data_IF_205595930896
#
_entry.id   IF_205595930896
#
_cell.length_a   1.000
_cell.length_b   1.000
_cell.length_c   1.000
_cell.angle_alpha   90.00
_cell.angle_beta   90.00
_cell.angle_gamma   90.00
#
_symmetry.space_group_name_H-M   'P 1'
#
loop_
_entity.id
_entity.type
_entity.pdbx_description
1 polymer ?
#
# COMPACT_ATOMS: atom_id res chain seq x y z
N UNK A 1 2.96 21.59 2.01
CA UNK A 1 2.44 22.68 2.58
C UNK A 1 3.33 23.29 2.88
N UNK A 2 3.05 25.02 2.80
CA UNK A 2 3.95 25.95 3.59
C UNK A 2 3.36 25.59 5.21
N UNK A 3 4.70 26.15 6.52
CA UNK A 3 5.02 26.04 7.38
C UNK A 3 3.67 27.40 8.40
N UNK A 4 3.00 28.26 7.00
CA UNK A 4 2.18 29.08 7.72
C UNK A 4 0.50 28.44 7.63
N UNK A 5 0.40 27.12 7.13
CA UNK A 5 -0.77 26.34 7.18
C UNK A 5 -0.63 25.32 8.39
N UNK A 6 0.53 25.14 8.58
CA UNK A 6 0.41 23.92 9.73
C UNK A 6 0.71 24.77 11.22
N UNK A 7 1.12 26.08 11.53
CA UNK A 7 0.58 26.61 12.33
C UNK A 7 -0.91 27.22 12.58
N UNK A 8 -1.30 27.67 11.23
CA UNK A 8 -2.90 27.71 11.56
C UNK A 8 -3.82 26.64 11.60
N UNK A 9 -3.29 25.41 11.53
CA UNK A 9 -4.19 24.29 11.94
C UNK A 9 -3.78 23.96 12.98
N UNK A 10 -3.15 23.96 13.72
CA UNK A 10 -2.42 23.68 15.15
C UNK A 10 -2.91 24.86 15.90
N UNK A 11 -3.32 26.07 15.51
CA UNK A 11 -3.87 26.90 16.30
C UNK A 11 -4.94 26.85 16.58
N UNK A 12 -5.76 26.22 15.98
CA UNK A 12 -7.17 26.16 15.56
C UNK A 12 -7.79 25.36 15.93
N UNK A 13 -6.85 23.89 16.72
CA UNK A 13 -6.85 22.83 17.02
C UNK A 13 -6.65 22.65 18.49
N UNK A 14 -5.75 23.44 19.02
CA UNK A 14 -5.83 24.39 20.25
C UNK A 14 -6.71 24.65 20.66
N UNK A 15 -7.06 25.72 20.34
CA UNK A 15 -8.66 26.41 20.25
C UNK A 15 -9.79 25.61 20.67
N UNK A 16 -9.82 24.50 19.50
CA UNK A 16 -11.05 23.76 19.50
C UNK A 16 -10.92 22.97 21.18
N UNK A 17 -9.69 22.29 21.13
CA UNK A 17 -9.58 21.20 22.23
C UNK A 17 -9.85 22.33 23.59
N UNK A 18 -9.70 23.26 23.48
CA UNK A 18 -9.81 24.26 24.67
C UNK A 18 -11.17 24.65 25.14
N UNK A 19 -12.23 24.39 24.08
CA UNK A 19 -13.41 24.74 23.95
C UNK A 19 -14.70 23.81 25.37
N UNK A 20 -15.02 23.90 26.22
CA UNK A 20 -15.80 23.25 27.32
C UNK A 20 -16.82 22.39 26.50
N UNK A 21 -17.23 22.54 25.16
CA UNK A 21 -17.74 21.66 25.01
C UNK A 21 -17.31 20.17 23.78
N UNK A 22 -17.24 19.64 24.60
CA UNK A 22 -16.25 18.31 24.19
C UNK A 22 -16.72 17.46 23.36
N UNK A 23 -17.59 17.91 22.28
CA UNK A 23 -17.76 16.65 21.20
C UNK A 23 -16.22 16.56 20.18
N UNK A 24 -15.93 15.57 19.61
CA UNK A 24 -14.05 15.10 19.57
C UNK A 24 -14.73 14.77 17.72
N UNK A 25 -14.94 16.51 17.55
CA UNK A 25 -15.24 15.93 15.98
C UNK A 25 -14.55 15.60 15.20
N UNK A 26 -14.86 14.72 14.38
CA UNK A 26 -14.13 14.00 13.31
C UNK A 26 -13.39 15.41 12.28
N UNK A 27 -13.30 16.01 12.40
CA UNK A 27 -12.28 17.25 11.77
C UNK A 27 -10.88 17.09 12.73
N UNK A 28 -11.30 17.02 13.78
CA UNK A 28 -9.90 16.99 14.90
C UNK A 28 -8.83 15.48 14.99
N UNK A 29 -9.81 14.93 14.94
CA UNK A 29 -9.19 12.70 14.58
C UNK A 29 -8.69 13.38 12.87
N UNK A 30 -9.26 13.85 12.19
CA UNK A 30 -8.63 13.82 10.35
C UNK A 30 -7.41 14.68 10.76
N UNK A 31 -7.69 16.30 11.43
CA UNK A 31 -6.61 17.23 11.30
C UNK A 31 -5.49 16.30 12.11
N UNK A 32 -5.17 15.45 13.24
CA UNK A 32 -4.45 15.20 14.29
C UNK A 32 -3.82 14.05 13.03
N UNK A 33 -5.14 12.88 12.30
CA UNK A 33 -4.05 11.90 11.59
C UNK A 33 -3.55 12.63 10.34
N UNK A 34 -3.89 13.65 9.74
CA UNK A 34 -2.95 14.48 8.76
C UNK A 34 -1.73 14.83 9.29
N UNK A 35 -1.93 15.43 10.18
CA UNK A 35 -0.18 15.75 10.55
C UNK A 35 0.52 14.77 11.66
N UNK A 36 -0.11 13.77 11.72
CA UNK A 36 0.52 12.59 12.12
C UNK A 36 1.42 11.81 11.23
N UNK A 37 0.38 11.94 9.57
CA UNK A 37 1.05 11.40 8.77
C UNK A 37 2.04 12.55 8.06
N UNK A 38 1.89 13.80 7.96
CA UNK A 38 2.91 14.84 7.89
C UNK A 38 4.28 15.00 8.72
N UNK A 39 4.45 14.67 9.89
CA UNK A 39 5.57 14.31 10.92
C UNK A 39 6.24 13.11 10.38
N UNK A 40 5.45 12.32 10.27
CA UNK A 40 6.05 10.91 9.69
C UNK A 40 6.68 10.81 8.70
N UNK A 41 6.37 11.62 7.69
CA UNK A 41 6.94 12.05 6.25
C UNK A 41 8.48 12.79 6.44
N UNK A 42 8.40 14.10 7.12
CA UNK A 42 9.11 14.98 7.47
C UNK A 42 10.42 14.34 8.07
N UNK A 43 10.14 12.82 8.80
CA UNK A 43 10.82 12.20 9.73
C UNK A 43 11.08 13.16 11.06
N UNK A 44 10.07 14.10 11.44
CA UNK A 44 9.68 14.20 13.01
C UNK A 44 9.04 13.83 13.81
N UNK A 45 10.43 12.45 14.04
CA UNK A 45 10.37 11.34 15.21
C UNK A 45 9.22 12.12 16.44
N UNK A 46 9.94 12.97 16.79
CA UNK A 46 9.25 14.03 18.36
C UNK A 46 8.21 14.48 18.19
N UNK A 47 7.55 15.43 17.35
CA UNK A 47 6.69 15.73 16.99
C UNK A 47 5.28 14.50 16.72
N UNK A 48 5.74 13.69 15.74
CA UNK A 48 5.20 12.22 15.83
C UNK A 48 4.37 11.83 16.54
N UNK A 49 5.51 11.56 18.21
CA UNK A 49 5.48 10.97 19.17
C UNK A 49 3.93 11.67 19.65
N UNK A 50 4.13 13.23 19.82
CA UNK A 50 3.48 14.14 20.61
C UNK A 50 1.96 13.79 20.23
N UNK A 51 1.46 14.00 18.76
CA UNK A 51 0.46 14.15 17.66
C UNK A 51 0.05 12.37 18.36
N UNK A 52 0.90 11.61 18.09
CA UNK A 52 0.27 10.09 18.60
C UNK A 52 -0.19 9.97 19.92
N UNK A 53 0.57 10.49 20.61
CA UNK A 53 0.09 10.47 22.40
C UNK A 53 -1.26 11.24 22.61
N UNK A 54 -1.37 12.86 22.14
CA UNK A 54 -2.76 13.11 21.80
C UNK A 54 -3.73 12.55 21.29
N UNK A 55 -3.37 11.81 20.09
CA UNK A 55 -4.73 11.57 18.98
C UNK A 55 -5.47 10.13 20.48
N UNK A 56 -4.24 9.16 21.07
CA UNK A 56 -4.26 7.79 22.01
C UNK A 56 -5.23 8.19 23.18
N UNK A 57 -4.96 10.15 23.66
CA UNK A 57 -5.74 10.24 24.81
C UNK A 57 -7.07 10.92 24.51
N UNK A 58 -7.04 11.36 23.54
CA UNK A 58 -8.65 11.67 22.67
C UNK A 58 -9.18 10.55 22.72
N UNK A 59 -9.03 9.17 22.11
CA UNK A 59 -9.74 8.02 21.45
C UNK A 59 -9.72 7.65 23.25
N UNK A 60 -8.90 7.40 24.30
CA UNK A 60 -9.04 7.00 25.41
C UNK A 60 -10.79 7.95 26.08
N UNK A 61 -10.74 9.52 25.37
CA UNK A 61 -11.75 9.95 26.72
C UNK A 61 -12.90 10.34 25.54
N UNK A 62 -12.70 9.51 24.21
CA UNK A 62 -14.31 9.12 24.05
C UNK A 62 -14.77 8.04 23.78
N UNK A 63 -14.65 6.91 24.65
CA UNK A 63 -14.96 5.62 25.00
C UNK A 63 -15.97 5.62 26.27
N UNK A 64 -15.95 7.11 26.60
CA UNK A 64 -16.43 7.23 27.64
C UNK A 64 -18.58 7.32 27.93
N UNK A 65 -18.65 8.12 26.52
CA UNK A 65 -20.35 8.58 26.69
C UNK A 65 -20.75 8.78 25.34
N UNK A 66 -20.82 8.43 24.32
CA UNK A 66 -21.61 8.31 23.16
C UNK A 66 -20.92 7.27 22.13
N UNK A 67 -21.76 6.46 22.06
CA UNK A 67 -21.67 4.86 21.36
C UNK A 67 -21.01 5.31 19.95
N UNK A 68 -19.26 4.98 20.16
CA UNK A 68 -18.89 3.91 19.17
C UNK A 68 -19.20 4.34 17.29
N UNK A 69 -19.25 5.47 17.14
CA UNK A 69 -18.21 5.62 15.35
C UNK A 69 -17.24 5.78 15.49
N UNK A 70 -16.63 4.70 15.91
CA UNK A 70 -15.21 4.29 15.74
C UNK A 70 -15.14 3.29 14.10
N UNK A 71 -15.36 4.03 12.71
CA UNK A 71 -15.92 3.34 11.41
C UNK A 71 -15.96 1.99 11.30
N UNK A 72 -17.35 1.60 12.52
CA UNK A 72 -17.90 0.29 12.48
C UNK A 72 -18.17 0.06 10.90
N UNK A 73 -17.95 -0.33 10.06
CA UNK A 73 -17.83 -1.38 9.18
C UNK A 73 -19.02 -1.73 9.33
N UNK A 74 -20.55 -1.51 8.45
CA UNK A 74 -21.78 -1.99 8.52
C UNK A 74 -21.79 -3.17 8.27
N UNK A 75 -21.69 -4.58 8.47
CA UNK A 75 -22.11 -6.01 8.18
C UNK A 75 -23.73 -5.99 8.27
N UNK A 76 -24.36 -6.21 6.93
CA UNK A 76 -25.83 -6.19 6.71
C UNK A 76 -26.27 -7.38 7.36
N UNK A 77 -27.42 -7.16 8.01
CA UNK A 77 -28.03 -8.58 8.31
C UNK A 77 -28.88 -8.80 7.82
N UNK A 78 -29.64 -10.00 7.78
CA UNK A 78 -30.96 -10.02 6.91
C UNK A 78 -31.96 -9.93 7.91
N UNK A 79 -32.80 -9.41 7.37
CA UNK A 79 -33.29 -9.23 6.03
C UNK A 79 -32.77 -8.33 5.60
N UNK A 80 -32.40 -7.70 4.24
CA UNK A 80 -31.50 -6.63 3.80
C UNK A 80 -32.47 -5.39 3.23
N UNK A 81 -32.43 -4.36 3.78
CA UNK A 81 -33.30 -3.54 3.27
C UNK A 81 -33.20 -3.42 1.69
N UNK A 82 -34.89 -2.42 1.73
CA UNK A 82 -34.68 -2.62 0.06
C UNK A 82 -33.63 -1.52 -0.56
N UNK A 83 -32.91 -0.55 -0.29
CA UNK A 83 -32.28 0.48 -0.75
C UNK A 83 -31.04 -0.34 -1.20
N UNK A 84 -30.41 -1.25 -0.20
CA UNK A 84 -29.26 -1.99 -0.19
C UNK A 84 -29.29 -3.15 -1.59
N UNK A 85 -30.43 -3.86 -1.58
CA UNK A 85 -30.93 -4.45 -2.87
C UNK A 85 -30.80 -3.96 -3.99
N UNK A 86 -30.90 -2.18 -4.14
CA UNK A 86 -31.21 -2.20 -5.35
C UNK A 86 -29.65 -1.55 -5.41
N UNK A 87 -28.43 -1.55 -4.52
CA UNK A 87 -27.33 -1.17 -4.93
C UNK A 87 -26.12 -2.39 -5.25
N UNK A 88 -27.11 -3.87 -4.73
CA UNK A 88 -26.46 -5.06 -4.41
C UNK A 88 -26.85 -5.63 -6.13
N UNK A 89 -28.43 -4.80 -6.84
CA UNK A 89 -28.82 -4.97 -7.90
C UNK A 89 -27.60 -4.88 -8.94
N UNK A 90 -26.73 -3.83 -8.87
CA UNK A 90 -25.88 -2.95 -10.08
C UNK A 90 -24.64 -3.69 -10.28
N UNK A 91 -24.71 -4.89 -8.68
CA UNK A 91 -23.41 -5.40 -8.76
C UNK A 91 -23.18 -6.56 -10.08
N UNK A 92 -21.54 -6.93 -10.77
CA UNK A 92 -21.64 -8.28 -11.25
C UNK A 92 -22.34 -9.51 -10.71
N UNK A 93 -22.69 -10.41 -11.07
CA UNK A 93 -23.30 -11.61 -10.32
C UNK A 93 -22.44 -12.38 -9.26
N UNK A 94 -20.98 -12.36 -9.44
CA UNK A 94 -20.30 -12.90 -8.39
C UNK A 94 -19.81 -12.26 -7.07
N UNK A 95 -20.17 -10.73 -7.66
CA UNK A 95 -20.16 -9.73 -6.45
C UNK A 95 -21.56 -9.45 -5.40
N UNK A 96 -22.42 -9.75 -6.52
CA UNK A 96 -23.61 -9.96 -5.98
C UNK A 96 -23.93 -10.94 -4.67
N UNK A 97 -22.98 -12.19 -5.42
CA UNK A 97 -23.09 -13.43 -4.43
C UNK A 97 -22.59 -13.01 -3.11
N UNK A 98 -20.96 -12.18 -3.00
CA UNK A 98 -20.34 -12.27 -1.72
C UNK A 98 -21.19 -10.67 -0.82
N UNK A 99 -21.80 -9.84 -1.77
CA UNK A 99 -22.55 -9.40 -1.00
C UNK A 99 -24.34 -9.42 -0.10
N UNK A 100 -24.73 -10.74 -0.52
CA UNK A 100 -26.13 -11.11 -0.05
C UNK A 100 -25.15 -12.25 0.94
N UNK A 101 -24.16 -12.74 0.90
CA UNK A 101 -23.27 -13.76 1.73
C UNK A 101 -23.45 -12.62 3.29
N UNK A 102 -23.76 -11.36 3.22
CA UNK A 102 -22.90 -10.63 4.31
C UNK A 102 -22.10 -10.45 5.11
N UNK A 103 -21.13 -11.02 3.87
CA UNK A 103 -19.36 -11.28 4.56
C UNK A 103 -18.98 -9.89 3.67
N UNK A 104 -19.33 -8.72 3.80
CA UNK A 104 -18.86 -7.68 3.55
C UNK A 104 -19.52 -6.47 3.75
N UNK A 105 -19.17 -5.63 3.82
CA UNK A 105 -19.56 -4.06 4.82
C UNK A 105 -20.41 -3.28 3.67
N UNK A 106 -21.21 -2.82 3.75
CA UNK A 106 -22.23 -1.64 3.12
C UNK A 106 -20.97 -0.98 2.22
N UNK A 107 -20.00 -0.30 3.02
CA UNK A 107 -18.89 0.54 1.97
C UNK A 107 -18.13 -0.16 1.74
N UNK A 108 -17.97 -1.36 1.38
CA UNK A 108 -16.93 -2.40 0.20
C UNK A 108 -18.26 -2.78 -0.94
N UNK A 109 -19.64 -2.86 -0.61
CA UNK A 109 -20.64 -3.14 -1.66
C UNK A 109 -20.85 -1.69 -2.62
N UNK A 110 -20.65 -0.84 -1.32
CA UNK A 110 -20.83 0.74 -2.57
C UNK A 110 -19.31 0.93 -3.30
N UNK A 111 -18.33 0.71 -2.81
CA UNK A 111 -16.78 0.90 -3.23
C UNK A 111 -16.66 -0.35 -4.61
N UNK A 112 -17.25 -1.51 -4.86
CA UNK A 112 -17.46 -2.09 -5.64
C UNK A 112 -17.99 -2.39 -7.02
N UNK A 113 -19.74 -1.32 -6.64
CA UNK A 113 -20.26 -0.70 -7.68
C UNK A 113 -19.66 0.60 -8.26
N UNK A 114 -18.89 1.50 -7.66
CA UNK A 114 -18.07 2.40 -8.27
C UNK A 114 -17.33 1.78 -9.22
N UNK A 115 -16.77 1.11 -8.29
CA UNK A 115 -15.55 0.34 -8.92
C UNK A 115 -15.99 -0.39 -10.37
N UNK A 116 -16.66 -1.48 -10.20
CA UNK A 116 -17.54 -1.54 -11.90
C UNK A 116 -17.62 -1.09 -12.70
N UNK A 117 -18.21 0.41 -12.46
CA UNK A 117 -18.69 1.65 -13.19
C UNK A 117 -17.45 1.95 -13.86
N UNK A 118 -16.29 1.90 -12.90
CA UNK A 118 -14.80 2.87 -13.40
C UNK A 118 -14.59 1.73 -14.67
N UNK A 119 -14.00 1.04 -14.50
CA UNK A 119 -13.43 -0.48 -15.06
C UNK A 119 -14.72 -0.43 -16.34
N UNK A 120 -15.84 -0.74 -16.39
CA UNK A 120 -16.36 -0.63 -17.71
C UNK A 120 -15.96 0.85 -18.28
N UNK A 121 -16.11 1.87 -17.84
CA UNK A 121 -15.87 2.73 -18.29
C UNK A 121 -14.36 3.25 -18.92
N UNK A 122 -13.58 2.73 -18.43
CA UNK A 122 -12.15 2.41 -19.07
C UNK A 122 -12.12 1.93 -19.84
N UNK A 123 -12.89 0.79 -19.92
CA UNK A 123 -12.70 -0.28 -21.34
C UNK A 123 -13.13 -0.04 -21.96
N UNK A 124 -13.99 0.72 -22.60
CA UNK A 124 -14.82 1.40 -23.34
C UNK A 124 -13.89 2.61 -24.81
N UNK A 125 -14.39 2.30 -25.60
CA UNK A 125 -13.40 3.33 -26.86
C UNK A 125 -13.30 4.76 -26.33
N UNK A 126 -12.23 5.63 -27.51
CA UNK A 126 -12.36 6.92 -26.36
C UNK A 126 -13.81 7.63 -27.04
N UNK A 127 -14.01 7.39 -27.89
CA UNK A 127 -15.11 7.76 -28.84
C UNK A 127 -16.47 7.52 -28.25
N UNK A 128 -16.65 6.19 -27.49
CA UNK A 128 -17.56 6.09 -26.42
C UNK A 128 -17.56 6.86 -25.30
N UNK A 129 -16.25 7.10 -24.49
CA UNK A 129 -16.17 7.27 -23.68
C UNK A 129 -16.77 9.62 -23.66
N UNK A 130 -16.30 9.66 -24.56
CA UNK A 130 -17.05 11.13 -24.85
C UNK A 130 -18.25 11.53 -24.14
N UNK A 131 -19.10 10.30 -24.57
CA UNK A 131 -20.98 10.43 -25.00
C UNK A 131 -21.31 9.78 -23.87
N UNK A 132 -20.65 9.30 -22.86
CA UNK A 132 -20.93 9.13 -21.75
C UNK A 132 -20.94 9.78 -20.76
N UNK A 133 -21.22 10.24 -18.99
CA UNK A 133 -21.15 10.53 -18.30
C UNK A 133 -19.85 10.43 -17.17
N UNK A 134 -18.98 10.65 -17.04
CA UNK A 134 -17.56 10.43 -15.97
C UNK A 134 -18.18 9.76 -15.45
N UNK A 135 -17.58 8.82 -14.81
CA UNK A 135 -17.63 8.19 -13.58
C UNK A 135 -17.03 9.21 -12.03
N UNK A 136 -18.00 8.92 -10.83
CA UNK A 136 -17.73 9.82 -10.36
C UNK A 136 -16.50 9.56 -9.38
N UNK A 137 -16.14 8.38 -9.10
CA UNK A 137 -14.85 8.10 -8.68
C UNK A 137 -13.77 8.00 -9.41
N UNK A 138 -12.84 8.31 -8.99
CA UNK A 138 -11.46 8.78 -9.89
C UNK A 138 -10.41 7.65 -9.60
N UNK A 139 -9.86 7.02 -10.43
CA UNK A 139 -8.69 5.99 -10.01
C UNK A 139 -7.93 5.96 -8.72
N UNK A 140 -7.05 7.19 -8.92
CA UNK A 140 -6.91 7.69 -7.40
C UNK A 140 -7.43 7.64 -6.19
N UNK A 141 -8.99 7.83 -6.37
CA UNK A 141 -9.90 7.52 -5.15
C UNK A 141 -10.16 6.03 -5.01
N UNK A 142 -9.77 5.45 -5.64
CA UNK A 142 -10.44 3.93 -5.63
C UNK A 142 -9.21 3.06 -4.81
N UNK A 143 -7.70 3.62 -5.29
CA UNK A 143 -6.45 3.01 -5.11
C UNK A 143 -6.49 3.22 -3.40
N UNK A 144 -6.71 4.57 -3.99
CA UNK A 144 -7.37 5.02 -1.62
C UNK A 144 -7.82 4.04 -0.91
N UNK A 145 -8.99 4.22 -1.22
CA UNK A 145 -10.17 3.13 -0.59
C UNK A 145 -9.77 1.66 -0.83
N UNK A 146 -9.30 1.40 -1.91
CA UNK A 146 -8.50 -0.47 -1.85
C UNK A 146 -7.19 -0.41 -0.70
N UNK A 147 -6.85 0.64 -0.65
CA UNK A 147 -6.05 0.14 0.84
C UNK A 147 -6.32 0.69 2.39
N UNK A 148 -7.07 1.19 1.97
CA UNK A 148 -8.22 1.29 3.05
C UNK A 148 -7.83 0.52 3.82
N UNK A 149 -9.40 -0.58 2.67
CA UNK A 149 -10.07 -1.73 2.78
C UNK A 149 -9.05 -2.85 3.23
N UNK A 150 -7.98 -2.99 2.40
CA UNK A 150 -7.16 -3.88 2.68
C UNK A 150 -6.27 -3.75 3.86
N UNK A 151 -6.09 -2.77 4.82
CA UNK A 151 -5.41 -2.44 5.69
C UNK A 151 -6.43 -2.86 7.14
N UNK A 152 -7.76 -2.73 7.05
CA UNK A 152 -8.67 -3.13 8.05
C UNK A 152 -7.81 -4.49 8.23
N UNK A 153 -8.40 -4.73 9.73
CA UNK A 153 -8.48 -5.86 10.36
C UNK A 153 -10.04 -6.51 10.37
N UNK A 154 -10.05 -6.97 8.97
CA UNK A 154 -11.52 -7.92 8.24
C UNK A 154 -11.57 -9.06 9.91
N UNK A 155 -12.52 -8.74 10.01
CA UNK A 155 -12.75 -9.51 11.42
C UNK A 155 -12.56 -11.40 10.67
N UNK A 156 -11.49 -11.92 11.83
CA UNK A 156 -10.73 -13.50 11.31
C UNK A 156 -12.06 -14.29 10.82
N UNK A 157 -13.26 -14.12 10.15
CA UNK A 157 -13.96 -14.96 9.47
C UNK A 157 -13.78 -14.46 7.61
N UNK A 158 -12.26 -13.56 7.58
CA UNK A 158 -11.53 -13.86 5.56
C UNK A 158 -12.51 -14.93 5.03
N UNK A 159 -13.81 -14.58 4.76
CA UNK A 159 -14.21 -15.36 3.50
C UNK A 159 -13.53 -15.23 2.49
N UNK A 160 -13.09 -16.50 2.17
CA UNK A 160 -11.55 -16.96 0.84
C UNK A 160 -12.61 -15.53 -0.40
N UNK A 161 -13.93 -15.68 -0.33
CA UNK A 161 -14.71 -14.74 -1.45
C UNK A 161 -14.22 -13.39 -1.00
N UNK A 162 -14.14 -12.49 -0.25
CA UNK A 162 -13.63 -11.35 0.29
C UNK A 162 -12.27 -11.05 -0.58
N UNK A 163 -11.10 -12.08 -0.16
CA UNK A 163 -9.97 -12.25 -0.47
C UNK A 163 -9.87 -11.90 -1.89
N UNK A 164 -10.28 -13.32 -2.60
CA UNK A 164 -11.01 -13.33 -3.89
C UNK A 164 -10.95 -11.80 -4.69
N UNK A 165 -12.22 -11.01 -4.04
CA UNK A 165 -12.66 -10.28 -4.20
C UNK A 165 -11.60 -8.84 -3.99
N UNK A 166 -11.12 -9.02 -3.66
CA UNK A 166 -9.75 -8.06 -3.13
C UNK A 166 -8.37 -8.06 -4.34
N UNK A 167 -8.79 -9.41 -4.44
CA UNK A 167 -7.56 -9.84 -4.83
C UNK A 167 -7.65 -8.95 -6.87
N UNK A 168 -9.09 -9.43 -7.05
CA UNK A 168 -9.85 -8.51 -8.76
C UNK A 168 -9.66 -7.47 -8.17
N UNK A 169 -10.03 -6.65 -7.32
CA UNK A 169 -10.18 -5.24 -7.31
C UNK A 169 -8.74 -5.11 -7.03
N UNK A 170 -7.38 -5.42 -6.77
CA UNK A 170 -6.24 -4.95 -7.14
C UNK A 170 -5.27 -4.95 -8.09
N UNK A 171 -5.80 -6.47 -8.93
CA UNK A 171 -5.78 -6.54 -10.40
C UNK A 171 -5.77 -5.33 -11.50
N UNK A 172 -7.35 -4.94 -11.24
CA UNK A 172 -8.12 -4.44 -12.31
C UNK A 172 -7.36 -2.64 -12.27
N UNK A 173 -7.41 -2.21 -10.68
CA UNK A 173 -6.84 -0.93 -10.28
C UNK A 173 -4.68 -0.74 -10.38
N UNK A 174 -4.68 -1.54 -10.37
CA UNK A 174 -2.99 -1.35 -11.02
C UNK A 174 -2.53 -1.89 -11.97
N UNK A 175 -3.51 -2.14 -13.45
CA UNK A 175 -3.80 -2.79 -14.97
C UNK A 175 -4.41 -1.01 -15.28
N UNK A 176 -5.11 -0.52 -14.52
CA UNK A 176 -5.60 0.90 -14.74
C UNK A 176 -4.44 1.73 -14.67
N UNK A 177 -3.80 1.81 -13.13
CA UNK A 177 -3.15 2.93 -12.57
C UNK A 177 -1.97 2.84 -14.10
N UNK A 178 -1.51 1.48 -14.47
CA UNK A 178 -0.19 1.78 -14.86
C UNK A 178 -0.20 2.34 -16.79
N UNK A 179 -1.43 2.68 -16.77
CA UNK A 179 -1.81 3.12 -17.99
C UNK A 179 -1.60 4.28 -18.37
N UNK A 180 -1.66 5.38 -17.04
CA UNK A 180 -1.21 6.82 -16.65
C UNK A 180 0.35 6.95 -16.61
N UNK A 181 0.55 8.48 -17.59
CA UNK A 181 2.35 8.68 -17.81
C UNK A 181 3.07 8.63 -16.61
N UNK A 182 2.70 8.86 -15.58
CA UNK A 182 3.20 9.21 -14.07
C UNK A 182 3.15 7.91 -13.43
N UNK A 183 2.62 7.02 -14.04
CA UNK A 183 2.36 5.35 -12.99
C UNK A 183 4.01 5.08 -12.78
N UNK A 184 4.03 4.71 -11.58
CA UNK A 184 5.66 4.44 -10.73
C UNK A 184 4.99 2.74 -10.21
N UNK A 185 5.42 1.68 -11.03
CA UNK A 185 5.30 0.23 -10.58
C UNK A 185 5.23 -0.01 -8.94
N UNK A 186 6.18 1.10 -8.21
CA UNK A 186 6.15 0.76 -6.55
C UNK A 186 5.38 1.20 -5.80
N UNK A 187 3.86 1.19 -6.56
CA UNK A 187 3.02 1.50 -5.67
C UNK A 187 1.70 0.39 -5.75
N UNK A 188 1.99 -1.01 -6.65
CA UNK A 188 0.44 -1.63 -6.13
C UNK A 188 1.31 -3.03 -4.85
N UNK A 189 0.78 -2.11 -3.75
CA UNK A 189 1.63 -2.43 -2.57
C UNK A 189 0.29 -3.77 -1.75
N UNK A 190 -1.01 -3.48 -2.42
CA UNK A 190 -2.09 -3.80 -2.42
C UNK A 190 -1.98 -5.31 -2.96
N UNK A 191 -1.77 -5.17 -4.42
CA UNK A 191 -1.83 -6.59 -5.17
C UNK A 191 -0.51 -7.52 -5.11
N UNK A 192 0.73 -6.78 -4.22
CA UNK A 192 1.99 -7.64 -4.41
C UNK A 192 1.50 -8.38 -2.94
N UNK A 193 1.17 -7.72 -1.57
CA UNK A 193 0.65 -8.82 -0.57
C UNK A 193 -0.33 -9.65 -0.75
N UNK A 194 -1.15 -9.47 -1.61
CA UNK A 194 -2.31 -10.39 -1.90
C UNK A 194 -1.92 -11.78 -2.82
N UNK A 195 -0.60 -11.54 -3.74
CA UNK A 195 -0.29 -12.12 -4.33
C UNK A 195 0.56 -13.17 -3.78
N UNK A 196 1.45 -12.71 -2.56
CA UNK A 196 2.05 -13.51 -1.82
C UNK A 196 1.37 -14.27 -0.73
N UNK A 197 -0.08 -13.98 -0.60
CA UNK A 197 -0.42 -14.48 0.57
C UNK A 197 -1.87 -15.41 0.21
N UNK A 198 -1.99 -15.52 -1.09
CA UNK A 198 -3.50 -15.86 -1.46
C UNK A 198 -2.48 -17.48 -2.60
N UNK A 199 -3.00 -18.88 -2.34
CA UNK A 199 -2.58 -20.00 -3.71
C UNK A 199 -3.44 -20.00 -4.78
N UNK A 200 -4.62 -19.47 -5.00
CA UNK A 200 -4.83 -19.18 -5.86
C UNK A 200 -4.07 -17.94 -6.95
N UNK A 201 -3.37 -17.36 -6.19
CA UNK A 201 -2.64 -16.39 -6.68
C UNK A 201 -1.61 -16.80 -7.28
N UNK A 202 -0.84 -17.96 -7.45
CA UNK A 202 0.11 -18.46 -7.64
C UNK A 202 0.60 -18.47 -9.25
N UNK A 203 -0.58 -18.88 -10.16
CA UNK A 203 -0.53 -19.15 -11.78
C UNK A 203 -1.63 -18.07 -12.33
N UNK A 204 -1.11 -17.93 -13.22
CA UNK A 204 -2.38 -17.10 -13.79
C UNK A 204 -3.69 -17.96 -13.86
N UNK A 205 -3.60 -18.89 -14.31
CA UNK A 205 -5.15 -19.68 -14.68
C UNK A 205 -5.92 -19.84 -13.57
N UNK A 206 -5.38 -19.86 -12.16
CA UNK A 206 -6.47 -19.86 -11.16
C UNK A 206 -6.94 -18.22 -11.12
N UNK A 207 -5.84 -18.25 -11.05
CA UNK A 207 -6.30 -15.93 -10.87
C UNK A 207 -7.14 -15.46 -11.78
N UNK A 208 -6.86 -15.82 -13.48
CA UNK A 208 -8.25 -15.95 -14.48
C UNK A 208 -9.47 -16.54 -13.39
N UNK A 209 -9.40 -18.07 -13.59
CA UNK A 209 -10.93 -18.56 -13.62
C UNK A 209 -11.80 -17.91 -11.78
N UNK A 210 -10.56 -17.05 -10.79
CA UNK A 210 -11.64 -16.86 -9.78
C UNK A 210 -11.68 -15.03 -10.53
N UNK A 211 -11.12 -14.45 -11.39
CA UNK A 211 -11.76 -13.46 -12.11
C UNK A 211 -12.68 -13.21 -12.96
N UNK A 212 -12.94 -14.58 -13.34
CA UNK A 212 -13.82 -14.77 -13.99
C UNK A 212 -15.41 -15.12 -13.69
N UNK A 213 -15.30 -15.21 -12.08
CA UNK A 213 -16.33 -15.47 -11.20
C UNK A 213 -17.25 -14.28 -10.75
N UNK A 214 -16.17 -13.32 -10.74
CA UNK A 214 -16.74 -11.68 -10.38
C UNK A 214 -17.45 -10.87 -11.50
N UNK A 215 -16.58 -10.49 -12.21
CA UNK A 215 -16.43 -9.46 -13.51
C UNK A 215 -15.45 -9.60 -14.71
N UNK A 216 -15.48 -10.34 -15.84
CA UNK A 216 -14.31 -10.32 -16.75
C UNK A 216 -14.92 -9.07 -18.29
N UNK A 217 -13.55 -9.03 -18.47
CA UNK A 217 -13.80 -8.34 -19.85
C UNK A 217 -12.32 -8.85 -20.62
N UNK A 218 -12.80 -9.73 -21.62
CA UNK A 218 -11.42 -9.77 -22.80
C UNK A 218 -11.06 -9.07 -23.08
N UNK A 219 -11.40 -7.66 -23.10
CA UNK A 219 -10.29 -6.40 -24.12
C UNK A 219 -9.42 -5.99 -22.93
N UNK A 220 -9.74 -6.08 -21.88
CA UNK A 220 -8.51 -6.10 -20.13
C UNK A 220 -7.68 -7.38 -19.84
N UNK A 221 -7.84 -8.50 -20.58
CA UNK A 221 -7.19 -9.44 -19.59
C UNK A 221 -6.00 -9.74 -20.12
N UNK A 222 -5.40 -9.29 -21.33
CA UNK A 222 -3.97 -9.43 -21.59
C UNK A 222 -3.12 -8.36 -20.61
N UNK A 223 -4.16 -7.52 -20.42
CA UNK A 223 -3.21 -5.93 -19.39
C UNK A 223 -3.64 -6.72 -18.10
N UNK A 224 -4.48 -7.04 -16.99
CA UNK A 224 -4.93 -7.84 -16.18
C UNK A 224 -3.69 -8.95 -15.89
N UNK A 225 -3.10 -9.34 -16.93
CA UNK A 225 -1.93 -10.88 -16.51
C UNK A 225 -1.14 -10.09 -16.67
N UNK A 226 -0.50 -9.06 -17.81
CA UNK A 226 0.73 -8.36 -17.42
C UNK A 226 0.43 -7.56 -15.97
N UNK A 227 0.00 -7.43 -15.82
CA UNK A 227 0.17 -6.24 -13.99
C UNK A 227 0.37 -7.12 -12.96
N UNK A 228 -0.59 -8.86 -13.32
CA UNK A 228 -0.63 -9.87 -12.17
C UNK A 228 1.12 -10.59 -12.10
N UNK A 229 1.69 -10.95 -13.59
CA UNK A 229 2.68 -11.29 -13.79
C UNK A 229 4.10 -10.30 -13.45
N UNK A 230 3.61 -9.43 -13.81
CA UNK A 230 4.79 -7.91 -12.90
C UNK A 230 4.90 -8.29 -11.53
N UNK A 231 3.51 -7.99 -10.46
CA UNK A 231 3.32 -8.49 -8.98
C UNK A 231 4.26 -9.76 -8.87
N UNK A 232 3.39 -11.11 -8.86
CA UNK A 232 4.25 -12.05 -8.74
C UNK A 232 6.26 -11.94 -8.91
N UNK A 233 6.28 -11.40 -10.35
CA UNK A 233 7.95 -11.86 -10.63
C UNK A 233 8.19 -10.66 -9.15
N UNK A 234 7.45 -9.79 -8.58
CA UNK A 234 8.38 -8.88 -7.67
C UNK A 234 8.22 -9.30 -6.18
N UNK A 235 7.08 -10.27 -5.85
CA UNK A 235 6.89 -10.94 -4.96
C UNK A 235 8.24 -12.27 -5.22
N UNK A 236 7.98 -12.82 -5.99
CA UNK A 236 9.06 -13.96 -5.92
C UNK A 236 10.86 -13.40 -5.68
N UNK A 237 10.91 -12.49 -6.16
CA UNK A 237 12.29 -11.70 -5.90
C UNK A 237 12.17 -11.39 -4.22
N UNK A 238 11.44 -11.10 -3.95
CA UNK A 238 11.47 -10.57 -2.50
C UNK A 238 11.46 -12.17 -1.24
N UNK A 239 10.83 -13.13 -1.93
CA UNK A 239 11.32 -14.51 -1.21
C UNK A 239 12.73 -14.87 -1.05
N UNK A 240 13.47 -14.75 -2.35
CA UNK A 240 14.71 -14.94 -2.61
C UNK A 240 15.60 -14.14 -1.73
N UNK A 241 15.29 -13.04 -1.69
CA UNK A 241 16.55 -11.99 -1.08
C UNK A 241 16.18 -12.24 0.39
N UNK A 242 15.05 -12.94 0.57
CA UNK A 242 14.56 -12.85 2.08
C UNK A 242 15.86 -14.21 2.71
N UNK A 243 15.21 -15.27 1.99
CA UNK A 243 16.02 -16.84 1.91
C UNK A 243 17.80 -16.51 2.00
N UNK A 244 18.25 -15.25 0.94
CA UNK A 244 19.53 -15.55 1.57
C UNK A 244 20.27 -14.52 2.26
N UNK A 245 19.05 -13.41 3.11
CA UNK A 245 19.40 -13.24 4.61
C UNK A 245 19.20 -13.75 5.69
N UNK A 246 18.62 -15.08 5.91
CA UNK A 246 18.31 -15.65 6.77
C UNK A 246 19.20 -16.49 7.37
N UNK A 247 20.52 -16.99 6.75
CA UNK A 247 21.94 -17.54 7.18
C UNK A 247 22.80 -16.37 7.31
N UNK A 248 22.44 -15.36 7.12
CA UNK A 248 23.90 -14.37 7.81
C UNK A 248 23.08 -13.50 9.13
N UNK A 249 22.00 -13.76 9.65
CA UNK A 249 21.10 -13.76 11.18
C UNK A 249 21.71 -14.70 11.42
N UNK A 250 21.65 -16.01 11.45
CA UNK A 250 21.82 -17.11 12.00
C UNK A 250 23.39 -17.50 12.14
N UNK A 251 24.08 -17.12 11.46
CA UNK A 251 25.52 -17.11 11.80
C UNK A 251 25.87 -15.84 12.35
N UNK A 252 25.54 -15.18 12.16
CA UNK A 252 25.47 -13.70 13.19
C UNK A 252 24.87 -13.64 14.88
N UNK A 253 24.13 -14.42 14.96
CA UNK A 253 23.49 -15.35 16.46
C UNK A 253 24.61 -16.45 16.92
N UNK A 254 25.28 -17.53 16.10
CA UNK A 254 25.82 -18.31 16.49
C UNK A 254 27.16 -17.76 16.76
N UNK A 255 27.78 -16.50 16.09
CA UNK A 255 28.69 -16.15 16.62
C UNK A 255 28.79 -15.29 18.27
N UNK A 256 27.52 -15.22 17.93
CA UNK A 256 27.03 -14.49 19.60
C UNK A 256 27.32 -15.66 20.96
N UNK A 257 26.56 -16.49 20.29
CA UNK A 257 26.97 -18.09 21.08
C UNK A 257 28.38 -18.59 21.66
N UNK A 258 29.02 -18.75 20.32
CA UNK A 258 30.73 -18.99 20.37
C UNK A 258 31.43 -18.04 21.27
N UNK A 259 31.08 -17.10 21.86
CA UNK A 259 31.55 -15.85 22.71
C UNK A 259 31.96 -16.47 24.03
N UNK A 260 31.26 -17.61 24.55
CA UNK A 260 31.79 -17.92 26.23
C UNK A 260 33.05 -18.43 25.79
N UNK A 261 34.16 -17.66 25.16
CA UNK A 261 35.76 -18.34 25.11
C UNK A 261 36.71 -17.31 25.24
N UNK A 262 35.89 -16.25 25.89
CA UNK A 262 36.16 -14.63 26.39
C UNK A 262 36.82 -14.84 27.62
N UNK A 263 37.14 -15.94 28.59
CA UNK A 263 37.12 -15.61 29.89
C UNK A 263 38.53 -15.32 30.10
N UNK A 264 39.50 -16.10 29.46
CA UNK A 264 40.94 -16.35 29.41
C UNK A 264 41.57 -15.19 29.01
N UNK A 265 40.85 -14.46 28.08
CA UNK A 265 41.84 -13.15 27.88
C UNK A 265 42.06 -11.57 29.31
N UNK A 266 41.35 -12.44 30.25
CA UNK A 266 41.00 -11.13 31.40
C UNK A 266 42.38 -11.27 32.40
N UNK A 267 43.11 -12.25 32.43
CA UNK A 267 44.54 -12.53 32.83
C UNK A 267 44.95 -12.13 32.56
N UNK A 268 45.68 -11.72 30.83
CA UNK A 268 46.53 -11.29 30.83
C UNK A 268 47.14 -9.70 31.01
N UNK A 269 46.15 -8.85 31.63
CA UNK A 269 46.52 -7.42 31.92
C UNK A 269 46.39 -6.98 32.65
N UNK A 270 46.89 -7.65 33.66
CA UNK A 270 47.09 -6.95 35.35
C UNK A 270 48.48 -6.93 35.36
N UNK A 271 49.48 -7.39 34.96
CA UNK A 271 50.85 -7.01 35.13
C UNK A 271 51.77 -6.55 33.80
N UNK A 272 51.83 -5.09 34.05
CA UNK A 272 52.91 -4.55 33.61
C UNK A 272 53.12 -2.71 33.55
N UNK A 273 54.31 -2.30 34.18
CA UNK A 273 54.27 -0.87 34.80
C UNK A 273 54.37 0.17 33.25
N UNK A 274 54.01 1.21 33.72
CA UNK A 274 54.70 2.24 32.67
C UNK A 274 56.27 2.62 32.58
N UNK A 275 56.19 2.37 31.08
CA UNK A 275 57.53 3.33 30.41
C UNK A 275 57.34 4.01 29.40
N UNK A 276 58.14 4.71 29.11
CA UNK A 276 58.07 6.60 28.62
C UNK A 276 58.42 6.36 27.21
N UNK A 277 58.25 7.72 26.18
CA UNK A 277 59.29 7.48 25.17
C UNK A 277 58.68 7.65 24.14
N UNK A 278 58.83 8.79 22.83
CA UNK A 278 58.78 9.47 21.56
C UNK A 278 57.75 8.96 20.20
N UNK A 279 56.93 10.65 20.39
CA UNK A 279 56.83 11.11 19.56
C UNK A 279 57.97 10.67 18.18
N UNK A 280 57.25 10.57 17.11
CA UNK A 280 57.58 10.24 15.64
C UNK A 280 57.10 10.66 14.63
N UNK A 281 57.10 11.56 13.90
CA UNK A 281 56.69 11.92 12.44
C UNK A 281 55.68 11.12 11.84
N UNK A 282 54.55 11.20 11.58
CA UNK A 282 53.98 10.76 10.27
C UNK A 282 53.91 11.34 9.23
N UNK A 283 54.10 10.85 8.50
CA UNK A 283 54.45 11.29 6.78
C UNK A 283 52.89 10.57 6.28
N UNK A 284 52.39 12.02 5.28
CA UNK A 284 51.11 12.10 4.51
C UNK A 284 51.52 10.81 3.69
N UNK A 285 50.30 9.80 3.14
CA UNK A 285 50.49 9.24 2.26
C UNK A 285 49.11 9.30 1.44
N UNK A 286 48.71 9.65 0.46
CA UNK A 286 47.76 9.63 -0.45
C UNK A 286 46.95 8.53 -1.25
N UNK A 287 45.64 8.26 -0.70
CA UNK A 287 44.56 7.07 -0.94
C UNK A 287 44.16 7.37 -2.46
N UNK A 288 44.92 6.41 -3.45
CA UNK A 288 44.92 6.26 -4.75
C UNK A 288 43.30 5.74 -4.82
N UNK A 289 42.27 6.18 -5.72
CA UNK A 289 41.35 6.05 -6.39
C UNK A 289 41.00 4.63 -6.81
N UNK A 290 39.70 3.95 -6.27
CA UNK A 290 38.92 2.57 -7.01
C UNK A 290 38.70 2.21 -8.39
N UNK A 291 39.20 1.63 -9.14
CA UNK A 291 38.56 1.41 -10.64
C UNK A 291 37.74 1.06 -10.98
N UNK A 292 36.91 1.82 -11.78
CA UNK A 292 35.70 1.26 -12.34
C UNK A 292 34.90 0.17 -13.10
N UNK A 293 34.50 -0.76 -12.37
CA UNK A 293 34.08 -1.85 -12.93
C UNK A 293 32.73 -1.26 -14.12
N UNK A 294 33.21 -1.63 -15.19
CA UNK A 294 32.14 -1.77 -16.31
C UNK A 294 31.45 -3.04 -16.54
N UNK A 295 29.96 -2.87 -16.32
CA UNK A 295 29.42 -3.90 -16.64
C UNK A 295 28.52 -3.19 -17.65
N UNK A 296 28.61 -3.83 -19.09
CA UNK A 296 27.57 -3.45 -20.02
C UNK A 296 26.48 -4.28 -19.84
N UNK A 297 25.48 -3.79 -19.63
CA UNK A 297 23.69 -4.82 -19.48
C UNK A 297 23.33 -4.11 -20.98
N UNK A 298 22.93 -5.18 -21.64
CA UNK A 298 22.39 -5.05 -23.29
C UNK A 298 21.01 -5.06 -23.36
N UNK A 299 20.14 -3.88 -23.11
CA UNK A 299 19.01 -3.74 -23.23
C UNK A 299 18.35 -3.36 -24.77
N UNK A 300 18.25 -4.69 -25.22
CA UNK A 300 17.71 -4.91 -26.45
C UNK A 300 16.75 -6.06 -26.76
N UNK A 301 15.44 -5.72 -25.82
CA UNK A 301 13.64 -5.77 -26.07
C UNK A 301 13.24 -5.49 -25.32
N UNK A 302 12.56 -4.51 -25.70
CA UNK A 302 11.21 -4.10 -26.15
C UNK A 302 10.84 -3.61 -27.14
N UNK A 303 9.46 -3.85 -27.67
CA UNK A 303 8.60 -3.14 -28.63
C UNK A 303 8.39 -2.13 -28.51
N UNK A 304 9.20 -0.69 -29.04
CA UNK A 304 8.32 0.64 -29.01
C UNK A 304 7.34 0.41 -29.80
N UNK A 305 5.78 0.55 -29.89
CA UNK A 305 5.22 0.50 -30.66
C UNK A 305 4.27 1.46 -30.23
N UNK A 306 3.89 2.75 -30.20
CA UNK A 306 2.97 3.53 -30.81
C UNK A 306 3.98 5.53 -30.81
N UNK A 307 4.17 5.42 -32.22
CA UNK A 307 3.89 6.57 -32.60
C UNK A 307 4.26 6.49 -33.97
N UNK A 308 3.41 6.02 -34.67
CA UNK A 308 3.06 6.94 -36.26
C UNK A 308 1.46 6.26 -36.49
N UNK A 309 0.74 7.27 -36.29
CA UNK A 309 -0.43 7.18 -37.38
C UNK A 309 -1.12 8.59 -37.47
N UNK A 310 -0.65 9.86 -37.49
CA UNK A 310 -1.28 11.21 -37.75
C UNK A 310 0.03 11.72 -38.84
N UNK A 311 -0.55 11.31 -39.94
CA UNK A 311 0.38 11.90 -41.32
C UNK A 311 -0.49 11.53 -42.02
N UNK A 312 -1.04 12.35 -43.26
CA UNK A 312 -1.57 12.08 -44.87
C UNK A 312 -3.03 11.45 -44.62
N UNK A 313 -3.93 12.59 -44.65
CA UNK A 313 -4.78 12.67 -45.80
C UNK A 313 -5.48 14.23 -46.16
N UNK A 314 -4.44 15.20 -46.61
CA UNK A 314 -5.11 16.11 -47.98
C UNK A 314 -5.18 15.89 -49.17
N UNK A 315 -6.38 15.96 -50.09
CA UNK A 315 -5.79 15.91 -51.24
C UNK A 315 -6.89 14.39 -51.94
N UNK A 316 -8.51 15.11 -52.09
CA UNK A 316 -8.82 15.19 -53.58
C UNK A 316 -10.13 15.20 -53.22
#
# INVERSE_FOLDING_TARGET
MSLKHRGVALNELRSSLSAPDRHCSGLILLTMSTLLTLNYMINDLEAFKVHLHALETMRRSCDADEGDELFIFFYPGHPFPPDLCTVIAKLPEGFAEVALGGSIAVEFISFLVKLTELIGWMSRSLDERLLLPRPEMTLQRAIYDLQCLSALPLIPMESRMLQRCLLWCSIVLASAWDKQIDASPENHVVLDRLVDRMPEARSWEDTEETMRKFMWDDRLSDEWEVCWRAAAFRTRRQRRRASQMAPLSQLLMESSQNSSSVATLRDWYRESPAENVREKDTKTVEPSAPQACNAKFDLRSAPTRYLAMLGEQEGH
#
